data_IF_657397280679
#
_entry.id   IF_657397280679
#
_cell.length_a   1.000
_cell.length_b   1.000
_cell.length_c   1.000
_cell.angle_alpha   90.00
_cell.angle_beta   90.00
_cell.angle_gamma   90.00
#
_symmetry.space_group_name_H-M   'P 1'
#
loop_
_entity.id
_entity.type
_entity.pdbx_description
1 polymer ?
#
# COMPACT_ATOMS: atom_id res chain seq x y z
N UNK A 1 19.89 6.19 -14.86
CA UNK A 1 19.72 7.12 -15.63
C UNK A 1 17.97 7.83 -15.71
N UNK A 2 18.18 8.95 -14.64
CA UNK A 2 17.23 9.68 -14.11
C UNK A 2 16.73 10.32 -15.79
N UNK A 3 14.99 9.65 -16.11
CA UNK A 3 14.26 10.12 -17.32
C UNK A 3 14.37 11.67 -16.93
N UNK A 4 14.20 12.31 -18.36
CA UNK A 4 13.95 13.51 -18.30
C UNK A 4 12.66 13.98 -18.17
N UNK A 5 12.80 15.42 -17.37
CA UNK A 5 11.56 15.65 -17.08
C UNK A 5 10.91 15.73 -18.10
N UNK A 6 9.59 15.07 -18.47
CA UNK A 6 8.74 14.99 -19.31
C UNK A 6 7.75 16.76 -19.39
N UNK A 7 7.90 17.57 -20.12
CA UNK A 7 6.35 18.22 -20.32
C UNK A 7 5.09 17.75 -19.73
N UNK A 8 4.19 18.80 -19.34
CA UNK A 8 2.53 18.53 -19.48
C UNK A 8 2.35 18.80 -21.47
N UNK A 9 2.89 19.84 -21.59
CA UNK A 9 2.19 19.64 -23.22
C UNK A 9 2.68 18.37 -24.08
N UNK A 10 4.47 17.93 -23.93
CA UNK A 10 5.05 16.84 -24.22
C UNK A 10 4.41 15.70 -23.94
N UNK A 11 3.41 15.25 -22.62
CA UNK A 11 2.34 14.50 -22.29
C UNK A 11 1.17 14.21 -22.84
N UNK A 12 0.80 15.51 -23.19
CA UNK A 12 -0.60 15.45 -23.85
C UNK A 12 -0.71 15.09 -25.19
N UNK A 13 0.71 15.71 -26.02
CA UNK A 13 0.89 15.50 -26.94
C UNK A 13 0.95 14.01 -27.60
N UNK A 14 1.65 13.44 -27.31
CA UNK A 14 1.99 11.94 -27.17
C UNK A 14 0.74 11.03 -26.07
N UNK A 15 -0.03 11.14 -26.03
CA UNK A 15 -1.44 10.47 -25.15
C UNK A 15 -2.10 10.89 -26.64
N UNK A 16 -2.52 12.28 -27.29
CA UNK A 16 -3.35 12.69 -27.95
C UNK A 16 -2.82 11.82 -29.35
N UNK A 17 -2.07 11.62 -29.65
CA UNK A 17 -1.03 11.30 -30.58
C UNK A 17 -1.91 9.80 -30.89
N UNK A 18 -1.42 9.48 -29.33
CA UNK A 18 -1.45 7.60 -29.20
C UNK A 18 -3.26 7.37 -29.62
N UNK A 19 -3.91 8.06 -28.76
CA UNK A 19 -5.61 8.37 -28.87
C UNK A 19 -6.28 7.79 -30.63
N UNK A 20 -5.35 8.98 -31.14
CA UNK A 20 -5.95 8.84 -32.65
C UNK A 20 -5.30 8.14 -33.15
N UNK A 21 -4.07 7.41 -33.05
CA UNK A 21 -3.79 6.46 -33.71
C UNK A 21 -4.56 5.06 -33.48
N UNK A 22 -5.24 5.07 -32.48
CA UNK A 22 -6.16 3.49 -31.81
C UNK A 22 -7.48 4.56 -31.64
N UNK A 23 -8.55 4.98 -32.53
CA UNK A 23 -9.83 5.37 -32.69
C UNK A 23 -10.71 4.42 -32.02
N UNK A 24 -10.33 3.27 -32.53
CA UNK A 24 -11.58 1.89 -32.05
C UNK A 24 -11.24 1.19 -30.76
N UNK A 25 -9.88 1.98 -29.97
CA UNK A 25 -9.87 1.38 -28.80
C UNK A 25 -10.41 2.18 -27.39
N UNK A 26 -10.63 3.58 -27.73
CA UNK A 26 -11.35 3.99 -26.68
C UNK A 26 -12.61 4.62 -27.19
N UNK A 27 -13.60 4.58 -26.19
CA UNK A 27 -15.46 5.45 -26.84
C UNK A 27 -14.74 6.96 -26.50
N UNK A 28 -15.90 7.64 -26.83
CA UNK A 28 -15.54 9.02 -26.98
C UNK A 28 -15.36 9.71 -25.41
N UNK A 29 -16.44 9.25 -24.81
CA UNK A 29 -16.42 9.32 -23.31
C UNK A 29 -14.65 8.75 -22.60
N UNK A 30 -14.20 7.79 -23.25
CA UNK A 30 -12.59 7.65 -22.50
C UNK A 30 -11.97 8.48 -23.04
N UNK A 31 -12.23 9.21 -24.15
CA UNK A 31 -11.16 9.77 -25.30
C UNK A 31 -11.07 11.40 -23.97
N UNK A 32 -12.14 11.82 -23.78
CA UNK A 32 -12.52 12.89 -22.93
C UNK A 32 -11.78 12.49 -22.07
N UNK A 33 -12.41 11.87 -20.84
CA UNK A 33 -11.75 11.39 -19.44
C UNK A 33 -10.03 11.23 -19.67
N UNK A 34 -9.51 10.51 -20.39
CA UNK A 34 -7.98 10.77 -20.79
C UNK A 34 -7.38 11.85 -20.74
N UNK A 35 -7.93 13.06 -21.96
CA UNK A 35 -7.10 14.10 -22.35
C UNK A 35 -7.65 15.02 -21.10
N UNK A 36 -8.65 15.14 -19.88
CA UNK A 36 -8.97 15.71 -19.10
C UNK A 36 -8.05 15.74 -17.63
N UNK A 37 -7.99 14.33 -17.61
CA UNK A 37 -7.25 13.63 -15.71
C UNK A 37 -5.66 13.27 -16.87
N UNK A 38 -4.73 13.78 -18.04
CA UNK A 38 -3.65 12.89 -17.67
C UNK A 38 -2.29 13.25 -17.04
N UNK A 39 -2.57 14.92 -16.79
CA UNK A 39 -1.66 15.00 -15.45
C UNK A 39 -2.11 14.48 -13.71
N UNK A 40 -3.24 13.82 -13.73
CA UNK A 40 -3.31 12.86 -12.67
C UNK A 40 -2.14 11.47 -12.70
N UNK A 41 -1.27 11.94 -11.68
CA UNK A 41 -0.81 10.81 -11.03
C UNK A 41 0.09 10.05 -11.83
N UNK A 42 1.06 10.53 -12.59
CA UNK A 42 1.87 9.52 -13.02
C UNK A 42 2.74 8.72 -12.73
N UNK A 43 2.29 8.22 -11.05
CA UNK A 43 2.57 7.32 -10.42
C UNK A 43 1.75 5.98 -10.35
N UNK A 44 2.49 5.24 -10.39
CA UNK A 44 1.62 3.87 -10.67
C UNK A 44 0.60 3.36 -9.85
N UNK A 45 0.59 4.07 -8.85
CA UNK A 45 -0.35 3.44 -7.44
C UNK A 45 -1.39 4.38 -7.67
N UNK A 46 -1.28 5.85 -8.26
CA UNK A 46 -2.78 6.28 -8.27
C UNK A 46 -3.13 6.44 -10.12
N UNK A 47 -2.36 5.87 -10.66
CA UNK A 47 -3.28 6.19 -12.06
C UNK A 47 -4.34 5.16 -12.34
N UNK A 48 -5.29 5.67 -12.90
CA UNK A 48 -6.67 5.43 -13.39
C UNK A 48 -6.29 4.12 -14.19
N UNK A 49 -6.78 2.86 -14.47
CA UNK A 49 -6.44 1.39 -15.05
C UNK A 49 -6.60 2.11 -16.41
N UNK A 50 -7.46 2.41 -16.98
CA UNK A 50 -7.40 3.48 -18.39
C UNK A 50 -5.88 4.26 -18.59
N UNK A 51 -5.97 4.73 -17.81
CA UNK A 51 -4.48 5.39 -18.33
C UNK A 51 -3.56 4.85 -17.89
N UNK A 52 -3.30 4.14 -17.34
CA UNK A 52 -2.48 3.23 -17.01
C UNK A 52 -1.63 2.48 -18.35
N UNK A 53 -2.42 1.69 -18.93
CA UNK A 53 -2.27 0.72 -20.05
C UNK A 53 -1.79 2.01 -21.08
N UNK A 54 -1.39 3.15 -21.57
CA UNK A 54 -1.47 4.43 -22.17
C UNK A 54 -0.43 4.30 -21.68
N UNK A 55 0.12 5.04 -20.61
CA UNK A 55 1.30 4.96 -20.12
C UNK A 55 2.38 4.37 -19.82
N UNK A 56 2.18 2.89 -19.90
CA UNK A 56 2.44 1.83 -19.94
C UNK A 56 3.65 2.21 -21.22
N UNK A 57 2.10 1.65 -22.30
CA UNK A 57 2.73 2.01 -23.48
C UNK A 57 3.41 2.80 -24.58
N UNK A 58 3.59 4.06 -23.34
CA UNK A 58 4.44 5.40 -23.92
C UNK A 58 5.35 5.58 -22.96
N UNK A 59 5.53 4.84 -22.39
CA UNK A 59 6.91 4.65 -21.17
C UNK A 59 6.82 6.43 -20.41
N UNK A 60 5.06 6.65 -19.97
CA UNK A 60 5.09 7.79 -19.27
C UNK A 60 5.20 7.55 -17.36
N UNK A 61 5.37 6.28 -17.13
CA UNK A 61 4.78 6.20 -15.79
C UNK A 61 6.03 6.20 -15.28
N UNK A 62 6.31 7.38 -14.15
CA UNK A 62 7.12 7.94 -13.15
C UNK A 62 7.06 6.31 -12.45
N UNK A 63 8.70 5.67 -12.77
CA UNK A 63 8.93 4.49 -11.39
C UNK A 63 8.83 5.57 -10.24
N UNK A 64 7.68 4.74 -9.76
CA UNK A 64 7.62 5.12 -8.17
C UNK A 64 9.04 5.05 -7.61
N UNK A 65 9.45 5.63 -6.94
CA UNK A 65 10.42 5.49 -6.00
C UNK A 65 9.61 4.48 -4.82
N UNK A 66 9.97 3.47 -5.09
CA UNK A 66 8.67 2.26 -4.65
C UNK A 66 8.51 2.51 -3.17
N UNK A 67 7.93 3.15 -2.95
CA UNK A 67 7.35 3.61 -1.33
C UNK A 67 7.48 2.34 -0.19
N UNK A 68 7.16 1.40 -1.04
CA UNK A 68 6.65 -0.04 -0.64
C UNK A 68 8.41 -0.46 -0.03
N UNK A 69 9.32 -0.29 -1.66
CA UNK A 69 10.53 -0.69 -1.08
C UNK A 69 10.92 -0.08 0.31
N UNK A 70 11.10 1.37 -0.42
CA UNK A 70 11.41 2.07 1.35
C UNK A 70 11.04 1.73 2.47
N UNK A 71 9.73 1.32 2.50
CA UNK A 71 9.10 0.81 3.60
C UNK A 71 10.16 -0.57 4.27
N UNK A 72 9.76 -1.84 2.97
CA UNK A 72 10.44 -2.63 3.06
C UNK A 72 11.64 -2.92 3.99
N UNK A 73 12.53 -1.89 3.17
CA UNK A 73 14.45 -1.59 3.74
C UNK A 73 13.93 -1.37 5.06
N UNK A 74 13.12 -0.59 5.49
CA UNK A 74 13.35 -0.36 7.24
C UNK A 74 12.74 -1.59 7.94
N UNK A 75 12.04 -2.29 7.35
CA UNK A 75 11.44 -3.51 7.77
C UNK A 75 12.51 -4.22 8.37
N UNK A 76 13.25 -4.60 6.91
CA UNK A 76 14.69 -5.58 7.15
C UNK A 76 15.51 -4.74 7.77
N UNK A 77 15.50 -3.89 8.06
CA UNK A 77 17.05 -2.85 8.95
C UNK A 77 16.56 -3.47 10.54
N UNK A 78 15.85 -3.74 10.93
CA UNK A 78 14.94 -3.95 12.41
C UNK A 78 14.65 -5.27 12.93
N UNK A 79 13.83 -6.24 11.64
CA UNK A 79 13.43 -7.69 12.06
C UNK A 79 14.13 -8.43 10.63
N UNK A 80 14.30 -9.11 10.82
CA UNK A 80 14.64 -10.44 10.37
C UNK A 80 13.03 -10.90 10.05
N UNK A 81 13.11 -11.25 8.69
CA UNK A 81 11.44 -11.64 7.88
C UNK A 81 11.73 -12.84 7.65
N UNK A 82 12.23 -13.24 7.10
CA UNK A 82 12.71 -14.42 6.08
C UNK A 82 12.57 -15.75 6.49
N UNK A 83 11.91 -15.78 7.91
CA UNK A 83 11.25 -17.22 8.67
C UNK A 83 10.16 -16.34 9.36
N UNK A 84 9.69 -15.65 9.57
CA UNK A 84 8.63 -14.91 9.84
C UNK A 84 7.07 -15.54 9.30
N UNK A 85 6.25 -15.73 10.31
CA UNK A 85 4.83 -15.24 9.29
C UNK A 85 3.88 -14.15 9.60
N UNK A 86 3.89 -13.46 8.96
CA UNK A 86 3.74 -11.97 8.98
C UNK A 86 2.29 -11.90 8.78
N UNK A 87 1.97 -10.91 9.19
CA UNK A 87 0.24 -10.03 9.03
C UNK A 87 0.35 -8.89 8.15
N UNK A 88 -0.30 -8.60 6.83
CA UNK A 88 -0.45 -7.53 6.32
C UNK A 88 -1.96 -6.90 6.32
N UNK A 89 -2.03 -5.82 6.94
CA UNK A 89 -3.15 -5.43 7.55
C UNK A 89 -3.58 -4.25 6.82
N UNK A 90 -4.78 -4.40 6.02
CA UNK A 90 -5.44 -3.36 4.99
C UNK A 90 -4.31 -3.38 3.74
N UNK A 91 -4.30 -4.59 2.92
CA UNK A 91 -3.19 -4.30 1.84
C UNK A 91 -3.89 -3.68 0.83
N UNK A 92 -4.97 -3.02 0.66
CA UNK A 92 -5.63 -2.78 -0.63
C UNK A 92 -5.95 -3.36 -1.37
N UNK A 93 -6.61 -2.74 -2.12
CA UNK A 93 -6.92 -3.67 -3.73
C UNK A 93 -5.68 -4.43 -4.20
N UNK A 94 -4.74 -4.10 -4.51
CA UNK A 94 -3.52 -5.12 -5.00
C UNK A 94 -2.56 -5.15 -3.73
N UNK A 95 -2.40 -6.21 -3.22
CA UNK A 95 -1.35 -6.16 -1.98
C UNK A 95 0.18 -5.93 -2.40
N UNK A 96 0.65 -4.97 -2.89
CA UNK A 96 1.97 -4.57 -3.27
C UNK A 96 3.24 -4.65 -2.45
N UNK A 97 2.71 -4.22 -0.93
CA UNK A 97 3.62 -5.06 0.01
C UNK A 97 3.90 -6.13 0.40
N UNK A 98 2.85 -6.83 0.59
CA UNK A 98 2.56 -8.34 0.78
C UNK A 98 2.76 -9.37 -0.45
N UNK A 99 3.57 -8.68 -1.40
CA UNK A 99 3.66 -9.46 -2.59
C UNK A 99 5.30 -9.11 -2.61
N UNK A 100 5.80 -8.17 -2.19
CA UNK A 100 7.59 -8.00 -1.79
C UNK A 100 7.80 -8.52 -0.88
N UNK A 101 7.18 -8.67 0.29
CA UNK A 101 7.39 -9.50 1.36
C UNK A 101 7.86 -10.92 1.29
N UNK A 102 6.76 -11.42 0.64
CA UNK A 102 6.68 -12.43 0.11
C UNK A 102 7.72 -13.02 -0.66
N UNK A 103 8.46 -11.92 -1.26
CA UNK A 103 9.51 -12.36 -2.76
C UNK A 103 10.61 -12.50 -1.59
N UNK A 104 11.11 -12.36 -0.56
CA UNK A 104 11.93 -11.84 0.63
C UNK A 104 11.96 -13.07 1.82
N UNK A 105 10.54 -13.50 1.62
CA UNK A 105 10.49 -14.86 2.55
C UNK A 105 11.25 -16.66 2.54
N UNK A 106 11.72 -17.08 2.98
CA UNK A 106 12.54 -18.08 2.72
C UNK A 106 11.54 -19.49 3.30
N UNK A 107 11.10 -19.41 4.60
CA UNK A 107 10.40 -20.20 5.14
C UNK A 107 9.18 -20.00 5.71
N UNK A 108 9.12 -18.34 6.29
CA UNK A 108 7.84 -17.94 6.67
C UNK A 108 6.72 -17.62 5.41
N UNK A 109 5.75 -17.31 6.19
CA UNK A 109 4.47 -16.62 4.77
C UNK A 109 4.22 -15.36 5.02
N UNK A 110 3.49 -14.38 4.47
CA UNK A 110 2.59 -13.16 4.33
C UNK A 110 1.20 -13.65 4.27
N UNK A 111 0.17 -13.40 5.06
CA UNK A 111 -1.07 -13.15 5.02
C UNK A 111 -1.93 -11.54 5.24
N UNK A 112 -2.10 -11.01 3.68
CA UNK A 112 -2.64 -10.47 3.51
C UNK A 112 -4.36 -10.28 3.88
N UNK A 113 -5.11 -9.29 4.55
CA UNK A 113 -6.28 -9.07 4.98
C UNK A 113 -6.52 -7.80 4.68
N UNK A 114 -7.52 -7.61 3.52
CA UNK A 114 -7.81 -6.80 2.90
C UNK A 114 -9.72 -7.20 2.22
N UNK A 115 -10.83 -6.20 2.92
CA UNK A 115 -12.37 -6.91 1.93
C UNK A 115 -12.28 -6.49 0.62
N UNK A 116 -11.37 -5.19 0.42
CA UNK A 116 -11.29 -4.59 -1.15
C UNK A 116 -10.19 -5.61 -2.06
N UNK A 117 -9.87 -6.29 -1.71
CA UNK A 117 -9.20 -7.72 -2.41
C UNK A 117 -9.51 -7.28 -3.66
N UNK A 118 -8.60 -7.59 -4.93
CA UNK A 118 -9.31 -7.95 -6.51
C UNK A 118 -9.35 -9.21 -6.53
N UNK A 119 -8.04 -10.22 -5.60
CA UNK A 119 -8.16 -11.48 -6.12
C UNK A 119 -7.71 -12.60 -4.93
N UNK A 120 -8.51 -13.30 -4.24
CA UNK A 120 -7.62 -14.20 -3.01
C UNK A 120 -6.28 -15.33 -4.01
N UNK A 121 -6.55 -15.19 -4.89
CA UNK A 121 -5.35 -15.84 -5.78
C UNK A 121 -4.20 -15.31 -5.74
N UNK A 122 -3.00 -16.07 -5.14
CA UNK A 122 -1.78 -15.80 -5.17
C UNK A 122 -0.96 -17.00 -6.39
N UNK A 123 -0.02 -17.12 -7.21
CA UNK A 123 0.88 -17.37 -7.83
C UNK A 123 2.32 -18.48 -6.49
N UNK A 124 2.75 -17.36 -5.84
CA UNK A 124 3.19 -17.29 -4.50
C UNK A 124 2.73 -17.78 -3.46
N UNK A 125 2.79 -19.50 -3.45
CA UNK A 125 2.57 -19.97 -2.05
C UNK A 125 2.99 -19.48 -0.83
N UNK A 126 3.79 -18.27 -0.46
CA UNK A 126 4.53 -17.87 0.63
C UNK A 126 3.36 -16.71 0.88
N UNK A 127 2.75 -15.93 -0.03
CA UNK A 127 1.37 -15.31 -0.07
C UNK A 127 -0.18 -15.96 -0.26
N UNK A 128 -0.67 -15.51 1.03
CA UNK A 128 -1.69 -15.84 1.22
C UNK A 128 -2.75 -14.62 1.25
N UNK A 129 -3.65 -14.68 0.51
CA UNK A 129 -4.65 -13.66 0.37
C UNK A 129 -5.91 -13.68 1.31
N UNK A 130 -6.54 -13.06 2.00
CA UNK A 130 -8.02 -13.06 3.04
C UNK A 130 -8.91 -12.30 2.23
N UNK A 131 -10.13 -12.06 1.53
CA UNK A 131 -10.37 -10.75 1.13
C UNK A 131 -11.60 -10.84 2.68
N UNK A 132 -11.05 -10.38 3.58
CA UNK A 132 -11.61 -10.63 4.88
C UNK A 132 -11.06 -9.04 6.02
N UNK A 133 -11.73 -8.52 6.79
CA UNK A 133 -11.44 -7.79 8.07
C UNK A 133 -10.80 -8.27 8.75
N UNK A 134 -9.34 -7.99 9.40
CA UNK A 134 -9.22 -8.23 10.95
C UNK A 134 -10.07 -8.08 12.11
N UNK A 135 -10.95 -8.51 12.89
CA UNK A 135 -11.36 -7.69 14.08
C UNK A 135 -10.10 -7.42 15.37
N UNK A 136 -10.56 -6.62 16.24
CA UNK A 136 -9.79 -6.33 17.02
C UNK A 136 -9.62 -7.23 18.28
N UNK A 137 -10.34 -7.99 18.51
CA UNK A 137 -10.68 -9.50 19.26
C UNK A 137 -9.63 -10.89 18.93
N UNK A 138 -9.67 -10.61 17.56
CA UNK A 138 -8.79 -12.36 16.92
C UNK A 138 -8.26 -12.27 17.61
N UNK A 139 -7.87 -13.65 17.90
CA UNK A 139 -6.20 -14.64 18.42
C UNK A 139 -5.98 -15.18 16.80
N UNK A 140 -4.53 -14.55 17.08
CA UNK A 140 -3.75 -15.07 15.93
C UNK A 140 -3.13 -16.36 16.03
N UNK A 141 -2.69 -17.29 15.41
CA UNK A 141 -2.00 -17.83 15.91
C UNK A 141 -0.90 -18.68 14.76
N UNK A 142 0.40 -18.64 15.53
CA UNK A 142 1.91 -18.82 14.62
C UNK A 142 1.99 -17.37 13.79
N UNK A 143 1.70 -16.20 14.04
CA UNK A 143 2.01 -14.81 13.45
C UNK A 143 3.28 -14.44 14.64
N UNK A 144 4.36 -13.90 13.81
CA UNK A 144 5.01 -13.29 14.45
C UNK A 144 5.26 -11.31 14.55
N UNK A 145 4.54 -11.31 13.49
CA UNK A 145 4.95 -9.62 13.08
C UNK A 145 3.34 -9.44 12.82
N UNK A 146 3.02 -7.91 12.58
CA UNK A 146 2.10 -7.25 11.93
C UNK A 146 2.52 -5.98 11.08
N UNK A 147 2.37 -6.18 9.62
CA UNK A 147 3.11 -4.79 8.74
C UNK A 147 1.60 -4.11 8.15
N UNK A 148 1.84 -2.88 8.13
CA UNK A 148 0.50 -2.36 7.10
C UNK A 148 1.40 -0.87 6.72
N UNK A 149 0.62 -0.82 5.47
CA UNK A 149 1.55 0.76 4.89
C UNK A 149 -0.12 1.26 4.32
N UNK A 150 0.01 2.46 5.17
CA UNK A 150 -1.08 3.61 5.36
C UNK A 150 -2.38 2.69 5.17
N UNK A 151 -2.47 1.91 6.38
CA UNK A 151 -3.90 1.53 6.66
C UNK A 151 -4.90 1.91 7.11
N UNK A 152 -5.27 3.08 7.20
CA UNK A 152 -6.15 3.61 7.79
C UNK A 152 -6.72 3.51 9.32
N UNK A 153 -8.18 3.05 9.41
CA UNK A 153 -8.62 2.61 10.47
C UNK A 153 -8.01 0.89 10.99
N UNK A 154 -7.10 0.54 9.74
CA UNK A 154 -6.52 -0.82 10.06
C UNK A 154 -5.26 -0.31 11.09
N UNK A 155 -5.05 1.05 11.07
CA UNK A 155 -3.68 0.82 12.45
C UNK A 155 -4.25 0.49 13.66
N UNK A 156 -5.67 1.21 14.27
CA UNK A 156 -6.16 0.74 15.45
C UNK A 156 -6.15 -0.64 16.05
N UNK A 157 -7.29 -1.16 14.61
CA UNK A 157 -7.00 -2.56 14.79
C UNK A 157 -5.68 -3.16 15.01
N UNK A 158 -4.30 -3.34 14.29
CA UNK A 158 -2.91 -3.84 14.28
C UNK A 158 -2.96 -3.24 15.79
N UNK A 159 -3.00 -1.97 15.96
CA UNK A 159 -2.76 -2.08 17.49
C UNK A 159 -2.85 -2.69 18.82
N UNK A 160 -4.23 -2.93 18.75
CA UNK A 160 -5.23 -3.82 19.86
C UNK A 160 -4.80 -5.34 19.30
N UNK A 161 -4.63 -6.12 18.08
CA UNK A 161 -4.26 -7.17 18.15
C UNK A 161 -2.58 -7.35 18.26
N UNK A 162 -1.91 -6.68 17.89
CA UNK A 162 -0.19 -6.75 18.34
C UNK A 162 -0.62 -6.69 19.95
N UNK A 163 -0.73 -6.07 20.58
CA UNK A 163 -0.84 -5.36 22.38
C UNK A 163 -1.25 -7.16 23.02
N UNK A 164 -2.60 -8.01 21.80
CA UNK A 164 -3.32 -8.59 22.53
C UNK A 164 -2.36 -10.45 22.19
N UNK A 165 -1.39 -10.09 21.20
CA UNK A 165 -0.99 -11.30 20.77
C UNK A 165 0.37 -11.38 20.94
N UNK A 166 1.01 -10.13 21.74
CA UNK A 166 2.58 -9.70 21.98
C UNK A 166 3.26 -9.75 20.88
N UNK A 167 2.56 -9.16 19.34
CA UNK A 167 3.68 -9.23 18.35
C UNK A 167 4.31 -8.23 17.96
N UNK A 168 5.24 -8.55 17.33
CA UNK A 168 5.75 -7.26 16.51
C UNK A 168 5.30 -6.41 15.55
N UNK A 169 5.50 -5.25 15.24
CA UNK A 169 4.62 -4.07 14.67
C UNK A 169 5.37 -3.15 14.16
N UNK A 170 5.10 -3.34 12.48
CA UNK A 170 5.66 -2.21 11.48
C UNK A 170 4.42 -1.67 11.14
N UNK A 171 4.37 0.07 11.43
CA UNK A 171 2.87 0.46 9.88
C UNK A 171 3.74 1.71 9.63
N UNK A 172 3.26 1.96 8.31
CA UNK A 172 3.91 3.23 7.53
C UNK A 172 2.46 4.58 7.86
N UNK A 173 2.37 4.78 8.77
CA UNK A 173 1.03 5.83 9.03
C UNK A 173 0.61 6.24 7.97
N UNK A 174 -0.74 7.28 7.49
CA UNK A 174 -0.90 7.99 6.54
C UNK A 174 -1.66 8.96 6.89
N UNK A 175 -2.04 9.80 6.19
CA UNK A 175 -2.98 10.82 6.45
C UNK A 175 -4.39 9.73 6.79
N UNK A 176 -5.15 9.34 8.41
CA UNK A 176 -6.20 8.50 8.82
C UNK A 176 -6.95 9.45 9.38
N UNK A 177 -8.35 8.48 9.52
CA UNK A 177 -9.44 8.89 10.34
C UNK A 177 -9.78 8.43 11.63
N UNK A 178 -8.96 8.44 12.66
CA UNK A 178 -9.73 7.28 13.90
C UNK A 178 -11.04 6.87 13.57
N UNK A 179 -11.18 5.47 14.71
CA UNK A 179 -12.26 4.79 15.08
C UNK A 179 -12.69 5.19 16.47
N UNK A 180 -13.80 5.18 16.41
CA UNK A 180 -14.48 5.38 17.89
C UNK A 180 -14.22 6.32 18.77
N UNK A 181 -13.20 6.23 19.92
CA UNK A 181 -13.00 7.32 20.68
C UNK A 181 -11.65 8.49 19.57
N UNK A 182 -11.32 8.19 18.92
CA UNK A 182 -10.67 8.64 17.41
C UNK A 182 -10.99 9.56 16.75
N UNK A 183 -11.99 9.32 16.22
CA UNK A 183 -13.18 9.84 15.03
C UNK A 183 -13.06 10.86 15.02
N UNK A 184 -13.05 11.97 15.14
CA UNK A 184 -12.78 13.09 15.48
C UNK A 184 -11.52 13.82 14.72
N UNK A 185 -10.52 12.70 15.17
CA UNK A 185 -9.22 13.24 14.70
C UNK A 185 -8.61 12.82 13.22
N UNK A 186 -7.91 13.77 12.89
CA UNK A 186 -6.99 13.44 11.74
C UNK A 186 -5.76 13.86 11.52
N UNK A 187 -5.02 13.61 10.75
CA UNK A 187 -3.76 14.06 10.20
C UNK A 187 -2.92 14.03 11.04
N UNK A 188 -1.71 14.92 11.72
CA UNK A 188 -0.86 15.01 12.68
C UNK A 188 -1.57 14.28 14.29
N UNK A 189 -2.57 14.92 14.42
CA UNK A 189 -3.04 14.67 15.74
C UNK A 189 -3.36 13.26 15.74
N UNK A 190 -3.89 12.79 14.43
CA UNK A 190 -4.51 10.93 14.69
C UNK A 190 -3.18 10.18 14.43
N UNK A 191 -1.80 10.82 13.98
CA UNK A 191 -1.01 10.19 14.24
C UNK A 191 -0.22 9.71 15.29
N UNK A 192 -0.04 11.39 15.91
CA UNK A 192 0.21 11.32 17.53
C UNK A 192 -0.65 10.30 18.46
N UNK A 193 -2.08 10.29 18.22
CA UNK A 193 -2.90 9.51 19.24
C UNK A 193 -2.52 8.02 18.74
N UNK A 194 -2.17 7.66 17.55
CA UNK A 194 -1.87 5.98 17.19
C UNK A 194 -0.57 5.64 18.06
N UNK A 195 0.22 6.77 17.94
CA UNK A 195 1.70 6.76 18.88
C UNK A 195 1.78 6.40 20.10
N UNK A 196 0.81 7.26 20.57
CA UNK A 196 0.37 7.01 21.99
C UNK A 196 -0.01 5.91 22.58
N UNK A 197 -1.30 4.78 21.91
CA UNK A 197 -1.61 4.03 21.98
C UNK A 197 -0.75 3.07 21.70
N UNK A 198 0.35 3.13 20.84
CA UNK A 198 1.45 2.11 20.32
C UNK A 198 2.31 2.14 21.38
N UNK A 199 2.54 2.92 21.81
CA UNK A 199 3.81 3.22 23.08
C UNK A 199 2.94 3.03 24.55
N UNK A 200 1.74 2.90 24.76
CA UNK A 200 1.01 2.03 25.62
C UNK A 200 1.25 0.83 25.93
N UNK A 201 0.50 -0.08 24.41
CA UNK A 201 0.90 -1.21 23.99
C UNK A 201 2.18 -2.13 23.91
N UNK A 202 3.34 -1.23 23.80
CA UNK A 202 4.87 -1.38 23.36
C UNK A 202 5.76 -0.86 24.54
N UNK A 203 6.77 -1.14 25.28
CA UNK A 203 7.75 -0.21 26.00
C UNK A 203 8.64 0.96 25.06
N UNK A 204 8.84 -0.09 23.57
CA UNK A 204 9.77 0.63 22.50
C UNK A 204 9.20 0.84 21.54
N UNK A 205 7.36 1.33 21.18
CA UNK A 205 7.15 1.87 19.63
C UNK A 205 8.13 3.54 19.42
N UNK A 206 9.00 3.46 18.73
CA UNK A 206 9.16 4.98 18.17
C UNK A 206 8.62 5.32 17.03
N UNK A 207 8.51 6.31 16.50
CA UNK A 207 8.40 7.17 14.90
C UNK A 207 9.61 7.26 14.46
N UNK A 208 9.78 6.43 13.23
CA UNK A 208 10.55 6.73 11.98
C UNK A 208 9.93 7.50 11.01
N UNK A 209 10.74 8.37 10.42
CA UNK A 209 10.81 9.03 9.58
C UNK A 209 10.87 8.24 7.93
N UNK A 210 9.77 8.26 7.36
CA UNK A 210 10.22 7.41 5.67
C UNK A 210 10.79 8.60 4.88
N UNK A 211 12.01 8.29 4.70
CA UNK A 211 12.44 9.40 3.42
C UNK A 211 12.62 9.40 2.36
#
# INVERSE_FOLDING_TARGET
>A
MLKKDITDEEIIHKISTFIKAHPEAYTKYQQQFILKNYTWGRKTSLVPPILRQIYDELDLLIPEKNIYNGFLDIIEKNFDIENKNIIEISGGKLPNLGKKIALHQNKGTITVYDDDLISTHSNNPRLILKQERLKENQVLQNVDMIVGFMPQQGTEIAISIAKKNSLDMVIALGDGYGLGETEYLSGEDWQQAMLYEARKATRNADLGTLQ
#
